data_IF_174063411919
#
_entry.id   IF_174063411919
#
_cell.length_a   1.000
_cell.length_b   1.000
_cell.length_c   1.000
_cell.angle_alpha   90.00
_cell.angle_beta   90.00
_cell.angle_gamma   90.00
#
_symmetry.space_group_name_H-M   'P 1'
#
loop_
_entity.id
_entity.type
_entity.pdbx_description
1 polymer ?
#
# COMPACT_ATOMS: atom_id res chain seq x y z
N UNK A 1 -11.15 10.76 -1.98
CA UNK A 1 -11.36 10.58 -0.98
C UNK A 1 -10.26 9.78 0.04
N UNK A 2 -9.42 10.59 0.67
CA UNK A 2 -8.02 10.13 1.08
C UNK A 2 -8.41 10.79 2.73
N UNK A 3 -9.12 10.14 3.83
CA UNK A 3 -9.41 10.72 5.06
C UNK A 3 -7.93 10.66 6.17
N UNK A 4 -7.82 11.62 5.67
CA UNK A 4 -6.42 12.05 6.41
C UNK A 4 -6.55 11.32 7.82
N UNK A 5 -6.06 10.55 8.44
CA UNK A 5 -5.84 10.02 10.16
C UNK A 5 -5.60 11.36 11.01
N UNK A 6 -5.03 12.56 10.70
CA UNK A 6 -4.63 13.68 11.03
C UNK A 6 -5.40 14.19 12.86
N UNK A 7 -6.57 13.62 13.11
CA UNK A 7 -7.44 14.15 14.40
C UNK A 7 -8.39 12.92 15.08
N UNK A 8 -7.71 12.61 15.06
CA UNK A 8 -7.84 10.91 16.43
C UNK A 8 -7.88 11.98 17.95
N UNK A 9 -8.54 12.67 18.45
CA UNK A 9 -8.45 12.90 19.38
C UNK A 9 -7.67 12.15 20.51
N UNK A 10 -6.72 12.42 21.55
CA UNK A 10 -6.17 10.93 22.65
C UNK A 10 -7.12 9.86 22.82
N UNK A 11 -8.28 10.11 23.28
CA UNK A 11 -8.99 9.09 23.94
C UNK A 11 -9.93 8.10 22.15
N UNK A 12 -9.92 8.93 21.39
CA UNK A 12 -10.00 7.88 20.19
C UNK A 12 -8.96 7.05 19.71
N UNK A 13 -7.95 7.58 19.97
CA UNK A 13 -6.57 7.03 19.60
C UNK A 13 -6.53 5.70 20.35
N UNK A 14 -6.21 5.64 21.85
CA UNK A 14 -6.60 4.85 22.56
C UNK A 14 -7.52 3.72 22.60
N UNK A 15 -8.90 4.08 22.55
CA UNK A 15 -9.85 3.41 21.99
C UNK A 15 -9.43 2.45 21.21
N UNK A 16 -9.11 2.90 20.37
CA UNK A 16 -8.94 2.10 19.01
C UNK A 16 -7.71 1.30 18.94
N UNK A 17 -6.58 1.53 19.69
CA UNK A 17 -5.88 0.52 20.09
C UNK A 17 -5.99 -0.65 21.06
N UNK A 18 -6.92 -0.22 22.47
CA UNK A 18 -7.54 -1.46 23.07
C UNK A 18 -8.46 -2.32 22.12
N UNK A 19 -9.38 -1.76 21.03
CA UNK A 19 -10.01 -2.31 20.27
C UNK A 19 -9.25 -3.08 19.59
N UNK A 20 -8.10 -3.10 18.50
CA UNK A 20 -7.30 -3.81 17.61
C UNK A 20 -6.88 -4.70 18.42
N UNK A 21 -5.99 -4.59 19.78
CA UNK A 21 -5.53 -5.51 20.81
C UNK A 21 -6.35 -6.48 21.07
N UNK A 22 -7.60 -6.03 21.45
CA UNK A 22 -8.84 -7.37 21.85
C UNK A 22 -9.34 -8.18 20.64
N UNK A 23 -9.28 -7.46 19.33
CA UNK A 23 -9.41 -8.13 17.95
C UNK A 23 -8.08 -9.20 17.77
N UNK A 24 -7.12 -8.45 17.72
CA UNK A 24 -6.03 -9.52 18.22
C UNK A 24 -6.06 -10.90 18.66
N UNK A 25 -6.78 -10.59 20.03
CA UNK A 25 -6.60 -11.91 20.84
C UNK A 25 -7.53 -12.77 20.57
N UNK A 26 -8.68 -11.96 19.92
CA UNK A 26 -9.87 -12.95 19.40
C UNK A 26 -9.68 -13.55 18.44
N UNK A 27 -8.91 -13.21 17.28
CA UNK A 27 -8.72 -14.11 16.23
C UNK A 27 -7.37 -14.99 16.22
N UNK A 28 -6.25 -14.59 17.53
CA UNK A 28 -5.50 -15.23 17.45
C UNK A 28 -4.57 -14.78 16.53
N UNK A 29 -4.40 -13.13 16.21
CA UNK A 29 -3.39 -13.06 15.41
C UNK A 29 -1.98 -12.05 16.17
N UNK A 30 -1.00 -13.06 16.13
CA UNK A 30 -0.32 -12.35 17.38
C UNK A 30 0.60 -11.36 16.32
N UNK A 31 1.21 -10.47 17.81
CA UNK A 31 1.73 -9.54 17.20
C UNK A 31 3.21 -9.43 15.90
N UNK A 32 3.40 -10.59 16.28
CA UNK A 32 4.93 -10.82 15.11
C UNK A 32 4.04 -10.95 13.84
N UNK A 33 2.64 -11.81 13.65
CA UNK A 33 2.06 -11.66 12.25
C UNK A 33 2.04 -10.73 11.30
N UNK A 34 1.12 -9.52 12.59
CA UNK A 34 0.85 -8.41 11.99
C UNK A 34 2.37 -7.60 11.75
N UNK A 35 3.18 -7.55 12.76
CA UNK A 35 4.64 -6.67 12.15
C UNK A 35 5.44 -7.80 10.45
N UNK A 36 5.34 -8.97 10.35
CA UNK A 36 5.26 -9.52 9.45
C UNK A 36 4.44 -8.74 8.04
N UNK A 37 3.34 -9.03 8.27
CA UNK A 37 2.61 -8.50 7.33
C UNK A 37 2.59 -6.93 7.07
N UNK A 38 2.84 -6.30 8.04
CA UNK A 38 3.18 -4.68 7.75
C UNK A 38 4.70 -4.86 6.79
N UNK A 39 5.72 -4.99 7.34
CA UNK A 39 6.83 -5.33 6.70
C UNK A 39 6.71 -6.09 5.39
N UNK A 40 5.85 -6.70 4.71
CA UNK A 40 5.43 -7.35 3.51
C UNK A 40 5.02 -6.39 2.51
N UNK A 41 3.61 -5.55 3.37
CA UNK A 41 3.37 -4.51 2.92
C UNK A 41 4.13 -3.34 2.56
N UNK A 42 5.01 -2.85 3.27
CA UNK A 42 5.92 -1.74 3.47
C UNK A 42 7.27 -1.94 1.99
N UNK A 43 7.27 -3.40 1.90
CA UNK A 43 7.95 -3.92 1.32
C UNK A 43 7.29 -4.32 -0.25
N UNK A 44 5.90 -4.57 -0.46
CA UNK A 44 5.33 -4.40 -1.49
C UNK A 44 5.32 -2.94 -2.00
N UNK A 45 4.78 -2.32 -1.08
CA UNK A 45 4.66 -0.66 -1.21
C UNK A 45 6.20 0.36 -2.01
N UNK A 46 7.10 -0.33 -1.33
CA UNK A 46 8.62 0.20 -2.39
C UNK A 46 8.97 -0.64 -3.51
N UNK A 47 8.08 -1.76 -3.67
CA UNK A 47 8.28 -2.64 -4.98
C UNK A 47 7.48 -1.54 -5.55
N UNK A 48 6.22 -1.16 -5.84
CA UNK A 48 5.24 -0.31 -6.52
C UNK A 48 5.92 0.63 -7.13
N UNK A 49 6.58 0.66 -8.37
CA UNK A 49 7.62 1.53 -8.82
C UNK A 49 6.70 2.37 -9.81
N UNK A 50 5.79 1.67 -10.49
CA UNK A 50 4.76 2.31 -11.32
C UNK A 50 3.29 2.40 -10.93
N UNK A 51 2.84 2.99 -11.23
CA UNK A 51 1.63 3.51 -11.38
C UNK A 51 1.05 4.69 -12.33
N UNK A 52 -0.41 3.55 -12.68
CA UNK A 52 -1.19 4.89 -14.29
C UNK A 52 -2.16 5.68 -13.52
N UNK A 53 -2.22 6.63 -14.22
CA UNK A 53 -3.66 7.49 -13.98
C UNK A 53 -4.99 6.91 -14.05
N UNK A 54 -5.47 5.73 -14.02
CA UNK A 54 -6.33 4.67 -14.24
C UNK A 54 -6.30 3.98 -13.11
N UNK A 55 -4.99 4.01 -11.88
CA UNK A 55 -4.96 3.29 -10.69
C UNK A 55 -4.33 1.49 -10.91
N UNK A 56 -3.80 1.43 -12.07
CA UNK A 56 -3.14 0.91 -12.09
C UNK A 56 -1.45 0.40 -11.94
N UNK A 57 -1.09 -0.52 -11.17
CA UNK A 57 0.14 -0.63 -10.41
C UNK A 57 1.03 -1.42 -11.20
N UNK A 58 2.49 -1.58 -11.42
CA UNK A 58 3.50 -2.32 -11.69
C UNK A 58 4.62 -2.01 -10.28
N UNK A 59 5.16 -3.70 -9.93
CA UNK A 59 6.29 -3.53 -9.45
C UNK A 59 7.67 -3.42 -9.93
N UNK A 60 7.19 -3.34 -11.24
CA UNK A 60 8.61 -3.86 -11.81
C UNK A 60 9.60 -5.08 -12.44
N UNK A 61 8.96 -6.31 -11.96
CA UNK A 61 8.41 -7.61 -11.77
C UNK A 61 7.57 -8.31 -12.67
N UNK A 62 8.02 -9.24 -13.58
CA UNK A 62 7.57 -10.43 -14.59
C UNK A 62 6.96 -9.25 -15.86
N UNK A 63 6.29 -9.73 -16.35
CA UNK A 63 5.61 -9.34 -17.85
C UNK A 63 5.32 -7.81 -17.63
N UNK A 64 5.50 -6.82 -18.25
CA UNK A 64 4.73 -5.57 -19.11
C UNK A 64 3.58 -5.92 -18.99
N UNK A 65 2.47 -5.41 -18.14
CA UNK A 65 0.95 -5.33 -18.27
C UNK A 65 0.62 -4.29 -19.72
N UNK A 66 -0.45 -4.73 -19.70
CA UNK A 66 -0.82 -4.18 -21.30
C UNK A 66 -1.30 -2.50 -21.09
N UNK A 67 -1.48 -2.09 -20.15
CA UNK A 67 -1.25 -0.29 -19.75
C UNK A 67 0.02 0.19 -20.19
N UNK A 68 1.07 -0.82 -19.54
CA UNK A 68 2.04 0.08 -19.43
C UNK A 68 2.72 -0.46 -20.91
N UNK A 69 2.51 -1.46 -21.59
CA UNK A 69 3.21 -1.34 -22.81
C UNK A 69 2.38 -0.67 -23.79
N UNK A 70 1.08 -0.29 -23.97
CA UNK A 70 0.66 0.59 -24.42
C UNK A 70 1.02 2.25 -24.07
N UNK A 71 1.50 2.44 -23.27
CA UNK A 71 1.76 3.92 -22.95
C UNK A 71 3.35 4.01 -23.45
N UNK A 72 4.25 3.01 -22.96
CA UNK A 72 5.01 2.59 -23.94
C UNK A 72 5.41 3.04 -25.54
N UNK A 73 4.28 1.85 -25.99
CA UNK A 73 4.10 2.29 -27.78
C UNK A 73 3.52 3.19 -27.56
N UNK A 74 2.60 4.16 -27.07
CA UNK A 74 2.26 5.49 -27.51
C UNK A 74 3.43 6.84 -27.04
N UNK A 75 5.31 6.02 -27.09
CA UNK A 75 5.88 6.89 -26.93
C UNK A 75 6.27 7.52 -25.16
N UNK A 76 5.14 7.18 -24.74
CA UNK A 76 5.13 7.72 -23.55
C UNK A 76 6.47 7.18 -21.94
N UNK A 77 7.22 8.06 -21.62
CA UNK A 77 8.35 7.50 -20.94
C UNK A 77 7.59 7.03 -19.83
N UNK A 78 8.15 5.86 -19.43
CA UNK A 78 7.83 4.48 -18.03
C UNK A 78 8.05 5.78 -16.74
N UNK A 79 9.03 6.67 -16.79
CA UNK A 79 9.23 7.38 -15.48
C UNK A 79 8.36 7.97 -15.28
N UNK A 80 6.96 8.85 -16.10
CA UNK A 80 6.36 9.56 -15.66
C UNK A 80 5.26 8.12 -14.94
N UNK A 81 5.26 7.37 -14.68
CA UNK A 81 4.36 6.40 -14.07
C UNK A 81 5.09 5.98 -12.98
N UNK A 82 6.24 6.22 -12.93
CA UNK A 82 7.21 6.19 -11.01
C UNK A 82 6.30 6.82 -10.17
N UNK A 83 6.18 5.99 -9.43
CA UNK A 83 5.50 6.19 -7.40
C UNK A 83 6.59 6.75 -7.26
N UNK A 84 6.95 8.07 -7.15
CA UNK A 84 8.13 8.66 -5.70
C UNK A 84 8.10 8.10 -4.80
N UNK A 85 8.36 7.95 -4.27
CA UNK A 85 8.00 7.30 -2.89
C UNK A 85 8.63 8.45 -1.66
#
# INVERSE_FOLDING_TARGET
MSTSIAKLDGQARERLIAWIQNRMNEFGITFDALERSFAEDEKNARAIRYQDASGHVWDGRGDLPEWLRRAVASGQNIDFFRCEG
#
